data_IF_591754873517
#
_entry.id   IF_591754873517
#
_cell.length_a   1.000
_cell.length_b   1.000
_cell.length_c   1.000
_cell.angle_alpha   90.00
_cell.angle_beta   90.00
_cell.angle_gamma   90.00
#
_symmetry.space_group_name_H-M   'P 1'
#
loop_
_entity.id
_entity.type
_entity.pdbx_description
1 polymer ?
#
# COMPACT_ATOMS: atom_id res chain seq x y z
N UNK A 1 -21.95 -11.63 -14.39
CA UNK A 1 -21.03 -12.74 -14.80
C UNK A 1 -19.82 -13.03 -14.56
N UNK A 2 -18.74 -12.81 -13.59
CA UNK A 2 -17.43 -12.02 -13.43
C UNK A 2 -16.69 -13.56 -14.26
N UNK A 3 -15.85 -13.87 -15.04
CA UNK A 3 -14.91 -14.44 -15.37
C UNK A 3 -14.58 -15.29 -14.46
N UNK A 4 -14.84 -16.73 -14.19
CA UNK A 4 -13.47 -16.84 -12.61
C UNK A 4 -11.66 -16.76 -12.69
N UNK A 5 -11.36 -16.16 -11.61
CA UNK A 5 -9.87 -15.69 -11.78
C UNK A 5 -9.38 -17.16 -11.84
N UNK A 6 -7.96 -16.57 -13.28
CA UNK A 6 -7.14 -17.46 -13.33
C UNK A 6 -6.61 -18.08 -12.38
N UNK A 7 -5.50 -19.13 -11.68
CA UNK A 7 -5.08 -19.29 -10.46
C UNK A 7 -3.75 -18.44 -10.47
N UNK A 8 -3.46 -18.41 -9.47
CA UNK A 8 -2.65 -16.85 -9.52
C UNK A 8 -1.07 -17.94 -9.61
N UNK A 9 -0.04 -16.99 -9.86
CA UNK A 9 1.31 -18.19 -9.96
C UNK A 9 1.71 -18.95 -8.35
N UNK A 10 2.70 -19.04 -7.99
CA UNK A 10 2.89 -20.16 -6.77
C UNK A 10 3.72 -18.48 -6.46
N UNK A 11 4.01 -18.26 -5.03
CA UNK A 11 4.39 -17.23 -4.61
C UNK A 11 4.12 -15.69 -4.66
N UNK A 12 2.65 -15.50 -4.91
CA UNK A 12 1.90 -14.66 -5.36
C UNK A 12 1.92 -13.94 -3.91
N UNK A 13 2.12 -12.36 -4.19
CA UNK A 13 2.08 -11.50 -2.77
C UNK A 13 1.17 -10.31 -2.66
N UNK A 14 0.49 -10.42 -1.55
CA UNK A 14 -0.38 -8.86 -1.11
C UNK A 14 0.21 -8.18 -0.82
N UNK A 15 0.79 -6.64 -1.34
CA UNK A 15 1.83 -6.24 -1.35
C UNK A 15 1.02 -5.12 -0.23
N UNK A 16 -0.20 -4.50 0.08
CA UNK A 16 -0.93 -3.90 1.04
C UNK A 16 -1.64 -4.58 2.15
N UNK A 17 -1.63 -5.05 3.09
CA UNK A 17 -3.10 -5.11 3.92
C UNK A 17 -2.80 -4.58 5.26
N UNK A 18 -3.61 -4.08 6.08
CA UNK A 18 -3.72 -4.18 7.13
C UNK A 18 -4.37 -4.55 8.26
N UNK A 19 -3.94 -4.83 9.59
CA UNK A 19 -4.13 -5.40 10.64
C UNK A 19 -4.95 -4.43 12.09
N UNK A 20 -6.21 -5.17 12.22
CA UNK A 20 -6.90 -4.15 13.18
C UNK A 20 -7.21 -5.17 14.58
N UNK A 21 -7.12 -4.50 15.94
CA UNK A 21 -7.84 -5.40 16.91
C UNK A 21 -7.04 -6.17 17.43
N UNK A 22 -7.39 -7.10 19.08
CA UNK A 22 -8.88 -6.66 19.48
C UNK A 22 -8.60 -5.37 20.16
N UNK A 23 -9.18 -3.90 20.38
CA UNK A 23 -8.54 -2.90 20.68
C UNK A 23 -7.69 -3.09 22.30
N UNK A 24 -8.44 -3.63 22.74
CA UNK A 24 -8.10 -4.18 24.43
C UNK A 24 -6.89 -4.61 24.35
N UNK A 25 -6.09 -5.28 23.60
CA UNK A 25 -4.55 -5.47 23.56
C UNK A 25 -3.69 -4.49 22.33
N UNK A 26 -4.31 -4.17 21.49
CA UNK A 26 -3.57 -3.16 20.75
C UNK A 26 -4.37 -1.77 20.61
N UNK A 27 -4.31 -0.94 21.85
CA UNK A 27 -4.76 0.47 21.82
C UNK A 27 -4.53 1.40 20.60
N UNK A 28 -6.08 2.03 20.17
CA UNK A 28 -5.28 2.75 19.00
C UNK A 28 -4.81 4.45 19.47
N UNK A 29 -3.86 4.86 18.74
CA UNK A 29 -3.84 6.27 19.33
C UNK A 29 -5.32 7.33 19.42
N UNK A 30 -5.01 8.12 20.30
CA UNK A 30 -5.61 9.59 20.52
C UNK A 30 -6.26 10.47 18.81
N UNK A 31 -5.11 10.11 18.33
CA UNK A 31 -4.83 11.32 17.28
C UNK A 31 -5.76 10.36 15.80
N UNK A 32 -6.19 9.66 16.19
CA UNK A 32 -6.94 8.89 15.15
C UNK A 32 -7.92 9.67 14.42
N UNK A 33 -8.36 9.95 13.23
CA UNK A 33 -9.30 10.09 12.39
C UNK A 33 -10.74 9.43 12.07
N UNK A 34 -10.40 7.92 12.80
CA UNK A 34 -11.14 6.84 12.11
C UNK A 34 -10.95 5.37 13.52
N UNK A 35 -12.30 4.63 13.91
CA UNK A 35 -11.71 3.67 14.60
C UNK A 35 -12.21 2.63 13.41
N UNK A 36 -11.39 1.47 13.26
CA UNK A 36 -11.91 0.68 12.72
C UNK A 36 -12.56 -0.92 13.42
N UNK A 37 -12.92 -1.48 12.47
CA UNK A 37 -13.49 -2.91 13.46
C UNK A 37 -12.26 -3.84 13.89
N UNK A 38 -12.37 -4.98 13.99
CA UNK A 38 -11.40 -6.10 14.24
C UNK A 38 -11.33 -6.37 13.15
N UNK A 39 -9.68 -6.94 12.59
CA UNK A 39 -9.66 -7.76 10.97
C UNK A 39 -8.23 -8.52 11.45
N UNK A 40 -8.29 -9.81 11.64
CA UNK A 40 -7.03 -10.80 12.08
C UNK A 40 -6.37 -11.35 11.06
N UNK A 41 -5.55 -12.17 11.93
CA UNK A 41 -4.38 -12.64 10.90
C UNK A 41 -5.65 -14.38 10.48
N UNK A 42 -6.67 -14.55 10.96
CA UNK A 42 -7.06 -15.58 10.52
C UNK A 42 -8.26 -15.35 9.35
N UNK A 43 -8.73 -14.17 9.33
CA UNK A 43 -9.72 -14.09 8.00
C UNK A 43 -8.73 -13.43 6.56
N UNK A 44 -8.03 -12.94 7.39
CA UNK A 44 -6.36 -12.47 6.11
C UNK A 44 -6.27 -13.67 5.62
N UNK A 45 -5.83 -15.36 5.92
CA UNK A 45 -5.37 -16.22 5.61
C UNK A 45 -6.56 -17.14 5.22
N UNK A 46 -7.55 -17.33 5.65
CA UNK A 46 -8.90 -17.93 4.82
C UNK A 46 -8.86 -16.92 3.13
N UNK A 47 -8.96 -15.34 3.03
CA UNK A 47 -9.17 -14.91 1.75
C UNK A 47 -7.71 -15.07 0.76
N UNK A 48 -6.29 -15.04 1.56
CA UNK A 48 -5.28 -15.44 0.74
C UNK A 48 -5.37 -16.72 0.34
N UNK A 49 -5.44 -17.69 1.14
CA UNK A 49 -5.95 -18.81 0.40
C UNK A 49 -7.37 -19.40 -0.93
N UNK A 50 -8.08 -18.57 -0.78
CA UNK A 50 -9.32 -18.03 -1.45
C UNK A 50 -8.61 -17.75 -3.04
N UNK A 51 -7.53 -16.75 -2.11
CA UNK A 51 -7.04 -16.13 -4.13
C UNK A 51 -5.83 -16.71 -4.43
N UNK A 52 -5.41 -17.81 -3.68
CA UNK A 52 -4.13 -18.47 -4.08
C UNK A 52 -2.63 -17.68 -3.95
N UNK A 53 -3.02 -16.64 -2.74
CA UNK A 53 -1.49 -15.54 -2.28
C UNK A 53 -1.20 -16.52 -1.36
N UNK A 54 0.22 -16.06 -1.47
CA UNK A 54 1.03 -16.81 -0.27
C UNK A 54 2.11 -16.06 0.40
N UNK A 55 2.34 -15.03 -0.02
CA UNK A 55 3.08 -13.71 0.71
C UNK A 55 1.87 -12.03 0.86
N UNK A 56 2.61 -11.94 2.18
CA UNK A 56 2.06 -10.22 2.73
C UNK A 56 2.89 -9.50 2.71
N UNK A 57 2.51 -8.13 2.92
CA UNK A 57 3.07 -7.20 3.27
C UNK A 57 1.94 -6.43 4.39
N UNK A 58 2.28 -6.20 5.32
CA UNK A 58 1.27 -5.93 6.62
C UNK A 58 1.94 -4.26 6.71
N UNK A 59 1.14 -3.56 5.97
CA UNK A 59 1.58 -2.10 6.31
C UNK A 59 0.69 -1.33 7.77
N UNK A 60 1.75 -0.69 8.18
CA UNK A 60 1.40 0.01 9.98
C UNK A 60 0.09 0.94 9.28
N UNK A 61 -1.34 0.67 9.90
CA UNK A 61 -2.42 1.70 9.66
C UNK A 61 -2.58 2.74 10.67
N UNK A 62 -2.78 4.24 10.15
CA UNK A 62 -2.87 5.44 10.73
C UNK A 62 -3.44 5.19 11.91
N UNK A 63 -4.68 4.12 12.56
CA UNK A 63 -4.92 4.51 13.45
C UNK A 63 -4.49 4.29 15.01
N UNK A 64 -2.98 3.56 14.62
CA UNK A 64 -2.20 2.91 15.30
C UNK A 64 -1.02 4.31 15.44
N UNK A 65 -1.06 4.82 14.95
CA UNK A 65 0.27 6.13 14.62
C UNK A 65 1.11 5.24 14.48
N UNK A 66 2.52 5.77 15.34
CA UNK A 66 3.70 5.22 15.26
C UNK A 66 4.16 3.69 15.95
N UNK A 67 2.52 3.62 16.90
CA UNK A 67 2.67 1.95 17.61
C UNK A 67 2.39 0.77 16.73
N UNK A 68 3.65 0.26 16.51
CA UNK A 68 3.87 -0.93 15.31
C UNK A 68 3.30 -2.56 16.09
N UNK A 69 3.12 -2.26 17.45
CA UNK A 69 2.93 -3.42 18.00
C UNK A 69 2.12 -4.91 17.36
N UNK A 70 0.86 -4.31 16.76
CA UNK A 70 -0.22 -4.55 15.75
C UNK A 70 0.12 -5.50 14.59
N UNK A 71 1.06 -4.71 14.06
CA UNK A 71 1.31 -4.90 12.77
C UNK A 71 2.47 -5.95 13.05
N UNK A 72 4.04 -6.20 14.10
CA UNK A 72 4.87 -6.99 14.39
C UNK A 72 4.18 -8.14 15.18
N UNK A 73 3.24 -8.06 15.97
CA UNK A 73 2.25 -9.61 16.42
C UNK A 73 1.54 -10.34 15.33
N UNK A 74 1.71 -9.30 13.46
CA UNK A 74 0.80 -10.16 12.77
C UNK A 74 2.15 -10.31 12.06
N UNK A 75 3.43 -9.94 12.10
CA UNK A 75 4.19 -11.00 11.41
C UNK A 75 5.18 -11.96 11.92
N UNK A 76 4.76 -11.89 13.34
CA UNK A 76 5.59 -12.81 13.97
C UNK A 76 4.42 -14.27 13.76
N UNK A 77 3.01 -13.99 13.64
CA UNK A 77 2.25 -15.16 13.41
C UNK A 77 2.33 -15.87 11.72
N UNK A 78 2.34 -14.84 11.22
CA UNK A 78 2.42 -14.97 9.74
C UNK A 78 4.00 -15.88 9.50
N UNK A 79 5.06 -15.65 9.91
CA UNK A 79 6.36 -15.77 9.62
C UNK A 79 6.86 -15.54 8.72
N UNK A 80 7.55 -16.11 7.75
CA UNK A 80 8.67 -15.91 6.89
C UNK A 80 7.72 -15.00 5.19
N UNK A 81 6.48 -16.01 5.00
CA UNK A 81 5.83 -15.24 4.15
C UNK A 81 5.26 -13.83 4.44
N UNK A 82 5.08 -13.39 5.49
CA UNK A 82 5.06 -11.90 5.56
C UNK A 82 6.28 -10.98 5.71
N UNK A 83 6.22 -9.43 5.70
CA UNK A 83 7.00 -8.10 5.24
C UNK A 83 6.24 -7.15 6.22
N UNK A 84 6.91 -5.94 6.48
CA UNK A 84 6.42 -5.26 7.30
C UNK A 84 6.69 -4.05 6.72
N UNK A 85 5.77 -3.10 6.58
CA UNK A 85 6.19 -1.62 6.76
C UNK A 85 5.64 -0.40 7.97
N UNK A 86 6.85 -0.05 8.50
CA UNK A 86 6.25 0.60 10.01
C UNK A 86 5.79 2.05 9.56
N UNK A 87 5.59 2.81 10.97
CA UNK A 87 5.40 4.25 10.71
C UNK A 87 6.06 4.62 12.06
N UNK A 88 7.63 5.38 12.01
CA UNK A 88 8.15 5.57 12.93
C UNK A 88 8.41 7.02 12.89
N UNK A 89 8.68 7.54 14.04
CA UNK A 89 8.92 9.02 14.54
C UNK A 89 10.32 9.49 13.67
N UNK A 90 10.35 10.68 13.75
CA UNK A 90 11.31 11.02 13.17
C UNK A 90 13.16 11.28 14.58
N UNK A 91 13.63 10.91 14.20
CA UNK A 91 15.05 10.58 15.39
C UNK A 91 14.33 9.60 16.22
N UNK A 92 13.70 8.12 15.89
CA UNK A 92 13.87 7.04 15.96
C UNK A 92 15.44 6.27 16.43
N UNK A 93 15.81 5.82 17.32
CA UNK A 93 17.16 5.43 17.50
C UNK A 93 17.44 3.86 16.72
N UNK A 94 18.89 4.06 16.39
CA UNK A 94 19.13 2.95 15.52
C UNK A 94 18.55 1.52 15.91
N UNK A 95 19.30 1.57 16.89
CA UNK A 95 18.75 -0.14 17.77
C UNK A 95 17.14 -0.29 17.25
N UNK A 96 16.46 0.70 17.58
CA UNK A 96 14.81 0.21 17.55
C UNK A 96 15.25 0.10 15.76
N UNK A 97 15.65 0.51 14.95
CA UNK A 97 14.99 0.79 13.54
C UNK A 97 16.28 -0.52 13.20
N UNK A 98 17.18 -1.49 14.07
CA UNK A 98 17.54 -2.81 13.85
C UNK A 98 16.65 -3.55 14.33
N UNK A 99 16.26 -3.72 15.61
CA UNK A 99 14.85 -4.40 16.11
C UNK A 99 13.67 -4.74 15.04
N UNK A 100 13.16 -3.46 13.98
CA UNK A 100 11.92 -3.95 13.04
C UNK A 100 12.56 -4.57 12.23
N UNK A 101 13.84 -4.07 11.40
CA UNK A 101 14.59 -5.00 10.65
C UNK A 101 14.65 -6.53 10.67
N UNK A 102 14.98 -6.60 12.19
CA UNK A 102 15.33 -8.20 12.46
C UNK A 102 13.99 -8.76 12.56
N UNK A 103 12.61 -8.34 13.06
CA UNK A 103 11.54 -8.91 13.09
C UNK A 103 10.57 -8.84 11.72
N UNK A 104 11.33 -8.53 10.52
CA UNK A 104 10.83 -8.34 8.99
C UNK A 104 10.28 -6.99 8.29
N UNK A 105 10.38 -5.87 8.99
CA UNK A 105 10.00 -4.57 8.62
C UNK A 105 11.02 -4.58 7.45
N UNK A 106 10.65 -3.90 6.29
CA UNK A 106 11.22 -3.45 4.69
C UNK A 106 11.02 -1.99 4.61
N UNK A 107 9.90 -1.47 5.35
CA UNK A 107 10.25 -0.23 4.76
C UNK A 107 9.21 1.02 5.43
N UNK A 108 9.35 2.13 5.32
CA UNK A 108 8.68 3.23 6.35
C UNK A 108 7.38 4.13 5.52
N UNK A 109 6.25 4.01 6.57
CA UNK A 109 4.97 4.65 5.38
C UNK A 109 5.25 6.14 5.64
N UNK A 110 5.35 6.92 4.88
CA UNK A 110 4.85 8.60 5.15
C UNK A 110 3.29 8.65 5.30
N UNK A 111 2.16 9.47 5.54
CA UNK A 111 1.38 9.02 5.03
C UNK A 111 0.59 10.62 5.41
N UNK A 112 0.61 11.37 4.04
CA UNK A 112 0.32 12.46 4.18
C UNK A 112 -1.14 12.66 3.82
N UNK A 113 -1.80 12.07 3.23
CA UNK A 113 -2.82 12.28 2.71
C UNK A 113 -4.09 12.08 3.71
N UNK A 114 -4.17 11.33 4.25
CA UNK A 114 -5.56 10.84 5.58
C UNK A 114 -5.27 12.21 6.31
N UNK A 115 -4.11 13.02 6.52
CA UNK A 115 -4.13 13.93 7.76
C UNK A 115 -4.35 15.36 7.11
N UNK A 116 -4.78 15.57 5.68
CA UNK A 116 -5.01 16.28 4.51
C UNK A 116 -4.05 17.12 4.62
N UNK A 117 -3.32 17.13 4.50
CA UNK A 117 -2.04 17.88 4.45
C UNK A 117 -1.31 17.85 2.77
N UNK A 118 -1.44 18.81 2.04
CA UNK A 118 -1.36 19.30 0.62
C UNK A 118 -0.22 20.41 0.30
N UNK A 119 0.67 20.80 1.30
CA UNK A 119 1.65 21.12 0.96
C UNK A 119 3.16 20.67 1.01
N UNK A 120 3.84 20.46 -0.50
CA UNK A 120 4.28 19.84 -1.42
C UNK A 120 5.86 20.17 -0.28
N UNK A 121 6.18 21.13 0.25
CA UNK A 121 7.48 21.09 1.03
C UNK A 121 7.36 20.64 2.22
N UNK A 122 6.28 20.74 3.04
CA UNK A 122 6.04 20.31 4.14
C UNK A 122 6.04 18.36 4.10
N UNK A 123 5.62 18.04 3.00
CA UNK A 123 5.39 16.40 2.84
C UNK A 123 6.95 15.83 2.35
N UNK A 124 7.50 17.00 2.01
CA UNK A 124 9.10 16.42 1.37
C UNK A 124 9.87 16.58 2.67
N UNK A 125 9.48 17.28 3.76
CA UNK A 125 10.74 17.56 4.92
C UNK A 125 10.56 16.17 5.49
N UNK A 126 9.24 15.74 5.39
CA UNK A 126 9.18 14.26 6.33
C UNK A 126 9.42 13.33 5.36
N UNK A 127 9.04 13.03 3.91
CA UNK A 127 9.73 12.24 2.70
C UNK A 127 11.41 12.21 3.29
N UNK A 128 11.99 12.95 3.02
CA UNK A 128 13.43 13.08 2.94
C UNK A 128 13.76 12.47 4.52
N UNK A 129 13.44 12.82 5.39
CA UNK A 129 13.92 12.79 7.13
C UNK A 129 14.02 11.64 7.22
N UNK A 130 12.81 10.76 6.55
CA UNK A 130 12.46 8.94 6.84
C UNK A 130 13.22 8.70 6.18
N UNK A 131 13.76 8.67 4.73
CA UNK A 131 14.52 8.45 3.85
C UNK A 131 15.92 8.37 4.44
N UNK A 132 16.26 9.66 4.56
CA UNK A 132 17.83 9.85 5.23
C UNK A 132 17.69 8.57 6.65
N UNK A 133 17.09 8.63 7.47
CA UNK A 133 16.74 7.34 8.54
C UNK A 133 17.07 5.76 8.32
N UNK A 134 16.27 5.84 7.45
CA UNK A 134 16.22 4.53 7.04
C UNK A 134 17.15 3.84 5.91
N UNK A 135 18.02 4.65 4.98
CA UNK A 135 18.72 4.73 4.23
C UNK A 135 19.62 3.42 3.94
N UNK A 136 20.29 3.46 5.26
CA UNK A 136 21.62 2.62 5.85
C UNK A 136 21.16 1.26 5.78
N UNK A 137 19.79 0.91 6.40
CA UNK A 137 18.76 -0.87 6.29
C UNK A 137 18.15 -1.32 5.05
N UNK A 138 18.68 -0.24 3.46
CA UNK A 138 18.06 -0.75 2.69
C UNK A 138 16.59 -0.66 2.53
N UNK A 139 16.19 0.30 3.50
CA UNK A 139 14.37 0.17 3.35
C UNK A 139 13.97 1.42 2.38
N UNK A 140 12.82 0.54 1.78
CA UNK A 140 12.03 2.07 1.07
C UNK A 140 11.00 2.40 1.97
N UNK A 141 10.96 4.12 1.58
CA UNK A 141 10.18 5.19 1.65
C UNK A 141 8.71 5.06 0.75
N UNK A 142 7.59 4.46 1.84
CA UNK A 142 6.20 4.41 1.25
C UNK A 142 5.17 5.74 1.59
N UNK A 143 4.78 6.25 0.66
CA UNK A 143 4.32 7.30 0.28
C UNK A 143 2.68 7.30 -0.11
N UNK A 144 1.95 7.38 0.83
CA UNK A 144 0.44 8.06 0.66
C UNK A 144 0.16 9.47 0.56
N UNK A 145 0.34 10.17 -0.76
CA UNK A 145 -0.38 11.28 -1.24
C UNK A 145 -0.79 11.73 -2.61
N UNK A 146 -1.85 12.56 -2.47
CA UNK A 146 -2.60 13.07 -3.70
C UNK A 146 -1.30 13.59 -4.67
N UNK A 147 -2.02 13.25 -6.27
CA UNK A 147 -1.33 13.82 -6.95
C UNK A 147 -0.97 15.05 -7.30
N UNK A 148 -1.19 16.29 -6.81
CA UNK A 148 -0.67 17.49 -6.86
C UNK A 148 1.02 17.28 -6.11
N UNK A 149 0.48 16.86 -4.78
CA UNK A 149 2.04 16.87 -4.17
C UNK A 149 2.90 16.45 -4.91
N UNK A 150 2.76 14.93 -5.34
CA UNK A 150 3.06 14.03 -5.90
C UNK A 150 4.03 14.81 -7.31
N UNK A 151 3.10 14.89 -8.28
CA UNK A 151 3.55 15.96 -9.28
C UNK A 151 4.62 16.83 -9.65
N UNK A 152 4.77 17.76 -8.15
CA UNK A 152 5.46 18.91 -7.49
C UNK A 152 7.31 17.75 -7.27
N UNK A 153 6.84 16.97 -6.66
CA UNK A 153 8.06 16.18 -5.78
C UNK A 153 8.79 14.89 -6.53
N UNK A 154 8.16 15.18 -7.72
CA UNK A 154 8.82 13.79 -8.42
C UNK A 154 10.16 13.53 -8.77
N UNK A 155 10.69 14.86 -8.93
CA UNK A 155 11.67 15.17 -9.39
C UNK A 155 13.03 14.35 -8.12
N UNK A 156 12.79 15.41 -7.01
CA UNK A 156 12.93 15.12 -5.72
C UNK A 156 13.32 13.56 -5.22
N UNK A 157 11.71 13.52 -5.33
CA UNK A 157 12.15 11.85 -4.97
C UNK A 157 12.64 10.85 -5.65
N UNK A 158 12.91 11.38 -7.21
CA UNK A 158 14.14 10.66 -7.75
C UNK A 158 15.29 10.47 -7.03
N UNK A 159 16.06 11.39 -6.15
CA UNK A 159 17.14 11.42 -6.35
C UNK A 159 17.76 11.17 -4.44
N UNK A 160 16.09 10.41 -3.97
CA UNK A 160 16.57 10.08 -2.48
C UNK A 160 17.42 8.85 -2.49
N UNK A 161 18.22 8.30 -1.03
CA UNK A 161 19.18 7.32 -1.27
C UNK A 161 18.01 5.93 -1.42
N UNK A 162 16.81 6.09 -0.62
CA UNK A 162 16.04 5.05 -0.49
C UNK A 162 15.44 5.00 -2.26
N UNK A 163 14.77 3.45 -1.58
CA UNK A 163 13.77 3.39 -3.18
C UNK A 163 12.25 3.87 -2.59
N UNK A 164 11.61 4.86 -3.20
CA UNK A 164 10.13 5.06 -3.36
C UNK A 164 9.34 4.14 -3.53
N UNK A 165 8.14 4.14 -2.66
CA UNK A 165 7.03 3.19 -3.07
C UNK A 165 5.47 4.05 -3.27
N UNK A 166 4.90 4.37 -4.11
CA UNK A 166 3.25 5.05 -4.59
C UNK A 166 2.48 4.53 -3.73
N UNK A 167 1.81 4.29 -3.30
CA UNK A 167 0.21 4.34 -2.75
C UNK A 167 -0.33 3.90 -3.65
N UNK A 168 -1.44 3.42 -4.13
CA UNK A 168 -2.31 2.95 -4.81
C UNK A 168 -2.48 4.26 -5.98
N UNK A 169 -1.96 3.51 -6.62
CA UNK A 169 -1.73 4.69 -8.03
C UNK A 169 -1.39 5.81 -7.96
N UNK A 170 -1.19 6.69 -6.54
CA UNK A 170 -1.03 8.43 -6.13
C UNK A 170 -2.45 8.53 -6.31
N UNK A 171 -2.83 8.57 -5.74
CA UNK A 171 -4.50 8.49 -5.16
C UNK A 171 -5.13 9.21 -6.10
N UNK A 172 -4.96 8.52 -7.77
CA UNK A 172 -6.20 9.62 -9.09
C UNK A 172 -7.60 9.32 -8.67
N UNK A 173 -8.11 10.34 -9.71
CA UNK A 173 -9.42 10.29 -9.94
C UNK A 173 -9.70 9.02 -10.98
N UNK A 174 -9.49 8.05 -10.87
CA UNK A 174 -9.80 6.35 -12.02
C UNK A 174 -11.62 7.25 -12.78
N UNK A 175 -12.11 7.93 -12.68
CA UNK A 175 -13.40 8.43 -13.48
C UNK A 175 -12.66 9.23 -14.44
N UNK A 176 -11.26 9.74 -14.52
CA UNK A 176 -10.85 10.75 -15.41
C UNK A 176 -10.01 10.32 -16.87
N UNK A 177 -9.67 9.08 -16.56
CA UNK A 177 -8.07 8.54 -16.93
C UNK A 177 -6.97 8.93 -16.60
N UNK A 178 -5.73 8.23 -17.15
CA UNK A 178 -4.88 8.36 -16.63
C UNK A 178 -3.87 10.15 -17.24
N UNK A 179 -4.63 10.20 -18.12
CA UNK A 179 -4.67 12.10 -18.56
C UNK A 179 -5.03 12.97 -17.64
N UNK A 180 -4.90 12.84 -16.81
CA UNK A 180 -5.08 13.79 -15.67
C UNK A 180 -4.79 14.93 -15.29
N UNK A 181 -4.34 15.54 -15.05
CA UNK A 181 -3.39 16.73 -14.47
C UNK A 181 -3.15 15.91 -13.24
N UNK A 182 -1.44 16.03 -12.92
CA UNK A 182 -0.98 15.75 -12.32
C UNK A 182 -0.19 13.91 -12.14
N UNK A 183 -1.02 13.14 -12.95
CA UNK A 183 -0.92 11.84 -12.77
C UNK A 183 0.33 10.96 -13.99
N UNK A 184 0.88 12.66 -14.87
CA UNK A 184 2.27 12.34 -15.27
C UNK A 184 3.70 12.18 -14.29
N UNK A 185 3.00 12.81 -13.20
CA UNK A 185 4.15 12.58 -12.15
C UNK A 185 4.73 11.36 -11.62
N UNK A 186 3.05 10.09 -11.44
CA UNK A 186 3.27 9.35 -10.97
C UNK A 186 3.84 8.14 -12.36
N UNK A 187 3.79 8.42 -13.33
CA UNK A 187 4.52 8.10 -14.99
C UNK A 187 5.78 8.07 -15.15
N UNK A 188 6.23 9.33 -14.56
CA UNK A 188 7.57 9.42 -14.41
C UNK A 188 8.20 8.84 -13.27
N UNK A 189 7.83 8.82 -12.35
CA UNK A 189 8.29 8.13 -11.31
C UNK A 189 8.56 6.57 -11.85
N UNK A 190 7.48 5.92 -12.40
CA UNK A 190 7.53 4.54 -12.69
C UNK A 190 8.45 3.80 -13.48
N UNK A 191 8.68 5.74 -14.65
CA UNK A 191 9.47 5.17 -16.32
C UNK A 191 10.84 4.90 -15.34
N UNK A 192 11.32 5.86 -14.08
CA UNK A 192 12.59 6.04 -13.70
C UNK A 192 13.39 4.97 -13.48
N UNK A 193 12.52 3.99 -12.54
CA UNK A 193 12.99 2.33 -11.92
C UNK A 193 13.65 3.10 -10.54
N UNK A 194 13.09 4.10 -10.27
CA UNK A 194 13.40 4.08 -8.69
C UNK A 194 11.99 4.56 -8.10
N UNK A 195 10.93 4.37 -8.07
CA UNK A 195 10.01 4.06 -7.67
C UNK A 195 9.06 2.85 -8.24
N UNK A 196 8.82 2.40 -7.00
CA UNK A 196 7.51 1.35 -7.05
C UNK A 196 5.78 1.79 -7.00
N UNK A 197 4.97 1.20 -7.88
CA UNK A 197 3.55 1.69 -7.74
C UNK A 197 2.64 0.51 -7.63
N UNK A 198 2.27 1.06 -6.13
CA UNK A 198 1.21 0.09 -5.97
C UNK A 198 0.13 0.04 -6.47
N UNK A 199 -0.46 -0.73 -7.33
CA UNK A 199 -2.02 -0.86 -8.14
C UNK A 199 -2.79 -2.02 -6.69
N UNK A 200 -3.38 -0.67 -6.12
CA UNK A 200 -4.04 -1.24 -4.79
C UNK A 200 -4.90 -0.51 -4.08
N UNK A 201 -6.41 -0.58 -3.42
CA UNK A 201 -7.47 -0.08 -3.72
C UNK A 201 -7.82 0.63 -4.51
N UNK A 202 -8.66 -0.62 -5.72
CA UNK A 202 -8.97 -0.36 -6.64
C UNK A 202 -10.48 -0.34 -6.38
N UNK A 203 -10.72 -0.60 -5.74
CA UNK A 203 -12.16 -0.80 -4.88
C UNK A 203 -12.86 0.32 -4.41
N UNK A 204 -12.52 1.07 -3.58
CA UNK A 204 -12.12 2.46 -2.48
C UNK A 204 -12.06 3.67 -4.16
N UNK A 205 -11.08 3.32 -4.85
CA UNK A 205 -10.64 4.60 -5.95
C UNK A 205 -11.37 4.43 -7.22
N UNK A 206 -11.91 3.36 -7.57
CA UNK A 206 -12.94 3.05 -8.22
C UNK A 206 -14.78 3.97 -8.28
N UNK A 207 -14.29 3.19 -7.06
CA UNK A 207 -16.34 3.35 -6.73
C UNK A 207 -16.99 1.93 -7.17
N UNK A 208 -18.34 1.43 -6.38
CA UNK A 208 -18.70 0.22 -6.22
C UNK A 208 -19.26 -0.42 -7.88
N UNK A 209 -18.78 -0.78 -8.67
CA UNK A 209 -19.86 -1.51 -10.00
C UNK A 209 -18.46 -1.13 -10.44
N UNK A 210 -17.50 -0.17 -10.59
CA UNK A 210 -16.83 0.63 -11.69
C UNK A 210 -15.56 0.49 -11.67
N UNK A 211 -15.40 -1.09 -10.98
CA UNK A 211 -13.77 -1.55 -11.01
C UNK A 211 -12.88 -1.14 -12.41
N UNK A 212 -13.89 -1.71 -13.59
CA UNK A 212 -12.60 -1.42 -14.98
C UNK A 212 -12.41 0.06 -15.01
N UNK A 213 -12.69 0.80 -14.36
CA UNK A 213 -11.71 2.04 -14.56
C UNK A 213 -10.20 1.92 -14.04
N UNK A 214 -10.09 1.12 -13.51
CA UNK A 214 -8.34 0.86 -12.95
C UNK A 214 -7.71 0.52 -14.43
N UNK A 215 -8.00 -0.34 -15.45
CA UNK A 215 -7.75 -0.70 -16.39
C UNK A 215 -6.78 0.14 -17.07
N UNK A 216 -6.76 1.14 -17.74
CA UNK A 216 -6.17 2.62 -18.61
C UNK A 216 -4.87 2.40 -17.35
N UNK A 217 -5.26 2.72 -16.22
CA UNK A 217 -3.84 3.15 -15.18
C UNK A 217 -3.36 2.11 -15.20
N UNK A 218 -3.73 0.97 -15.38
CA UNK A 218 -2.72 0.11 -14.81
C UNK A 218 -2.04 -0.51 -16.15
N UNK A 219 -2.74 -0.11 -17.40
CA UNK A 219 -2.04 0.03 -18.78
C UNK A 219 -1.20 0.82 -18.66
N UNK A 220 -1.51 2.09 -18.74
CA UNK A 220 -0.26 3.23 -18.79
C UNK A 220 0.92 2.97 -17.83
N UNK A 221 0.44 2.52 -16.69
CA UNK A 221 1.96 2.60 -15.76
C UNK A 221 2.76 1.12 -16.20
N UNK A 222 2.05 0.69 -16.97
CA UNK A 222 3.01 -0.95 -17.30
C UNK A 222 3.54 -0.75 -18.52
N UNK A 223 3.36 -0.07 -19.54
CA UNK A 223 3.63 1.02 -20.67
C UNK A 223 4.94 1.34 -19.69
N UNK A 224 5.01 1.98 -19.39
CA UNK A 224 6.32 2.85 -18.98
C UNK A 224 7.18 2.09 -18.29
N UNK A 225 7.09 1.15 -17.65
CA UNK A 225 7.77 -0.02 -16.40
C UNK A 225 7.16 -1.01 -15.95
N UNK A 226 6.90 -2.32 -16.24
CA UNK A 226 6.23 -3.00 -15.86
C UNK A 226 6.76 -3.75 -14.33
N UNK A 227 8.13 -3.38 -14.21
CA UNK A 227 9.43 -4.09 -13.11
C UNK A 227 9.06 -2.94 -11.87
N UNK A 228 8.45 -1.65 -11.99
CA UNK A 228 8.00 -1.06 -11.28
C UNK A 228 7.06 -0.80 -10.59
N UNK A 229 5.64 -2.45 -10.79
CA UNK A 229 4.53 -2.04 -10.15
C UNK A 229 4.60 -3.17 -9.31
N UNK A 230 3.61 -3.29 -8.42
CA UNK A 230 2.96 -4.71 -7.00
C UNK A 230 1.40 -4.14 -7.24
N UNK A 231 0.92 -5.88 -6.64
CA UNK A 231 -0.70 -5.44 -6.49
C UNK A 231 -0.28 -5.21 -5.05
N UNK A 232 -1.44 -4.81 -4.67
CA UNK A 232 -1.95 -5.35 -3.12
C UNK A 232 -3.41 -4.69 -2.62
N UNK A 233 -4.28 -5.86 -2.00
CA UNK A 233 -5.41 -5.40 -1.79
C UNK A 233 -6.41 -4.56 -1.40
N UNK A 234 -5.37 -3.78 -0.16
CA UNK A 234 -5.75 -2.56 0.33
C UNK A 234 -6.47 -3.34 1.80
N UNK A 235 -7.10 -4.64 2.09
CA UNK A 235 -7.77 -5.24 2.66
C UNK A 235 -6.95 -5.28 4.28
N UNK A 236 -8.51 -4.45 5.69
CA UNK A 236 -9.42 -5.00 5.52
C UNK A 236 -10.39 -3.92 4.38
N UNK A 237 -9.96 -2.71 3.64
CA UNK A 237 -10.89 -1.88 2.91
C UNK A 237 -11.99 -1.15 3.94
N UNK A 238 -10.79 -0.35 5.07
CA UNK A 238 -11.58 0.90 5.32
C UNK A 238 -11.78 2.01 4.68
N UNK A 239 -12.87 2.49 5.47
CA UNK A 239 -13.52 3.87 4.49
C UNK A 239 -15.18 3.02 4.34
N UNK A 240 -15.63 2.58 4.96
CA UNK A 240 -17.05 1.40 4.73
C UNK A 240 -18.55 2.34 5.10
N UNK A 241 -18.09 3.85 5.57
CA UNK A 241 -19.29 4.67 5.85
C UNK A 241 -18.41 6.24 5.77
N UNK A 242 -17.79 6.39 4.88
CA UNK A 242 -17.28 8.00 4.62
C UNK A 242 -18.26 8.65 4.00
N UNK A 243 -18.27 9.75 4.66
CA UNK A 243 -19.26 11.16 4.40
C UNK A 243 -20.32 10.88 5.53
N UNK A 244 -20.98 9.80 6.33
CA UNK A 244 -21.51 9.77 7.29
C UNK A 244 -20.84 10.42 8.28
N UNK A 245 -21.56 11.47 9.09
CA UNK A 245 -21.07 11.94 10.26
C UNK A 245 -21.15 10.80 11.44
N UNK A 246 -19.87 10.51 11.81
CA UNK A 246 -19.45 9.78 12.78
C UNK A 246 -18.91 10.29 14.01
N UNK A 247 -18.81 10.28 15.16
CA UNK A 247 -17.57 10.63 16.27
C UNK A 247 -16.00 9.38 16.03
N UNK A 248 -14.92 10.08 16.41
CA UNK A 248 -14.51 9.40 15.98
C UNK A 248 -13.83 7.92 17.04
N UNK A 249 -15.14 8.05 17.81
CA UNK A 249 -15.02 7.00 18.56
C UNK A 249 -15.73 5.50 17.77
N UNK A 250 -16.59 5.85 17.32
CA UNK A 250 -17.63 4.65 16.28
C UNK A 250 -16.67 3.94 15.74
N UNK A 251 -17.18 2.61 15.65
CA UNK A 251 -16.47 1.51 14.71
C UNK A 251 -16.85 1.83 13.25
N UNK A 252 -15.91 2.10 12.64
CA UNK A 252 -16.30 2.55 11.20
C UNK A 252 -15.81 1.02 10.60
N UNK A 253 -17.38 0.43 9.52
CA UNK A 253 -17.77 -0.77 9.21
C UNK A 253 -16.42 -0.46 8.06
N UNK A 254 -16.35 -1.88 7.48
CA UNK A 254 -15.26 -2.28 6.27
C UNK A 254 -16.02 -2.24 5.22
N UNK A 255 -15.75 -1.77 4.03
CA UNK A 255 -16.35 -1.85 2.62
C UNK A 255 -16.27 -3.61 2.22
N UNK A 256 -17.65 -3.99 1.97
CA UNK A 256 -17.81 -5.46 1.86
C UNK A 256 -17.63 -5.50 0.12
N UNK A 257 -16.22 -5.87 -0.05
CA UNK A 257 -15.00 -5.76 -1.39
C UNK A 257 -15.18 -7.28 -1.81
N UNK A 258 -15.08 -7.73 -2.79
CA UNK A 258 -14.52 -9.01 -3.44
C UNK A 258 -13.05 -9.01 -4.02
N UNK A 259 -11.84 -9.07 -3.22
CA UNK A 259 -10.42 -8.47 -3.96
C UNK A 259 -10.17 -9.94 -5.02
N UNK A 260 -10.76 -10.75 -5.56
CA UNK A 260 -10.98 -11.54 -7.18
C UNK A 260 -11.22 -10.67 -8.02
N UNK A 261 -12.43 -9.63 -7.91
CA UNK A 261 -12.76 -8.42 -8.72
C UNK A 261 -11.45 -7.72 -8.93
N UNK A 262 -10.94 -7.40 -8.16
CA UNK A 262 -9.33 -6.37 -8.19
C UNK A 262 -8.27 -7.33 -9.15
N UNK A 263 -8.10 -8.15 -8.83
CA UNK A 263 -7.05 -9.23 -9.72
C UNK A 263 -7.69 -9.34 -10.96
N UNK A 264 -9.00 -9.33 -11.14
CA UNK A 264 -9.94 -9.53 -12.61
C UNK A 264 -9.18 -8.00 -13.36
N UNK A 265 -9.20 -6.95 -13.01
CA UNK A 265 -8.77 -5.86 -13.16
C UNK A 265 -7.37 -5.38 -13.73
N UNK A 266 -6.10 -6.18 -12.97
CA UNK A 266 -5.30 -6.65 -13.59
C UNK A 266 -4.57 -7.51 -14.55
N UNK A 267 -5.82 -8.88 -14.45
CA UNK A 267 -5.62 -9.73 -15.48
C UNK A 267 -5.74 -9.52 -17.06
N UNK A 268 -7.05 -8.44 -16.97
CA UNK A 268 -7.97 -8.12 -18.16
C UNK A 268 -6.74 -6.41 -18.81
N UNK A 269 -6.25 -5.64 -18.09
CA UNK A 269 -5.08 -4.69 -18.25
C UNK A 269 -3.95 -5.32 -19.14
N UNK A 270 -3.66 -6.61 -18.31
CA UNK A 270 -1.64 -7.07 -18.78
C UNK A 270 -2.32 -8.44 -19.23
N UNK A 271 -2.77 -8.47 -20.64
CA UNK A 271 -2.70 -10.01 -21.44
C UNK A 271 -1.26 -10.81 -21.44
N UNK A 272 -0.19 -10.14 -21.30
CA UNK A 272 1.03 -11.07 -20.56
C UNK A 272 1.14 -11.55 -19.53
N UNK A 273 1.33 -13.15 -19.25
CA UNK A 273 1.26 -13.90 -18.24
C UNK A 273 2.50 -13.45 -17.68
N UNK A 274 3.50 -13.63 -17.91
CA UNK A 274 5.29 -12.75 -17.30
C UNK A 274 5.23 -11.48 -17.10
N UNK A 275 4.61 -10.68 -17.64
CA UNK A 275 4.61 -9.58 -16.83
C UNK A 275 3.10 -9.50 -16.03
N UNK A 276 2.14 -10.48 -15.80
CA UNK A 276 1.37 -10.42 -14.53
C UNK A 276 2.73 -11.77 -13.68
N UNK A 277 3.36 -12.00 -13.71
CA UNK A 277 4.02 -13.08 -13.18
C UNK A 277 5.13 -12.07 -12.23
N UNK A 278 5.86 -11.17 -12.78
CA UNK A 278 6.81 -10.61 -12.40
C UNK A 278 5.72 -9.11 -11.23
N UNK A 279 4.86 -8.73 -11.62
CA UNK A 279 3.91 -7.93 -10.65
C UNK A 279 3.68 -8.46 -9.41
N UNK A 280 3.12 -9.89 -9.46
CA UNK A 280 2.97 -10.77 -8.39
C UNK A 280 3.90 -10.97 -7.58
N UNK A 281 4.41 -11.80 -7.65
CA UNK A 281 6.19 -12.62 -7.71
C UNK A 281 7.35 -12.41 -7.51
N UNK A 282 8.13 -11.07 -8.37
CA UNK A 282 9.43 -10.97 -8.77
C UNK A 282 9.52 -9.75 -8.06
N UNK A 283 8.98 -8.65 -8.48
CA UNK A 283 8.92 -7.34 -8.09
C UNK A 283 8.84 -7.06 -6.50
N UNK A 284 7.61 -7.84 -5.87
CA UNK A 284 7.56 -7.79 -4.34
C UNK A 284 8.64 -8.42 -3.74
N UNK A 285 8.96 -9.71 -4.49
CA UNK A 285 10.29 -10.49 -3.61
C UNK A 285 11.80 -9.58 -3.74
N UNK A 286 11.88 -8.48 -4.90
CA UNK A 286 12.75 -7.99 -4.91
C UNK A 286 12.79 -6.69 -4.02
N UNK A 287 11.82 -5.94 -3.96
CA UNK A 287 11.36 -5.04 -2.71
C UNK A 287 11.53 -4.99 -1.60
N UNK A 288 10.79 -6.01 -0.71
CA UNK A 288 10.35 -6.50 -0.13
C UNK A 288 11.62 -7.40 0.21
N UNK A 289 12.44 -8.20 -0.16
CA UNK A 289 13.13 -9.73 0.02
C UNK A 289 12.74 -10.78 0.45
N UNK A 290 12.07 -10.92 -0.08
CA UNK A 290 11.28 -12.67 -0.10
C UNK A 290 12.36 -13.48 -0.27
#
# INVERSE_FOLDING_TARGET
MTKPLEPLPQGSCDCHVHLFGPAGRYPFSPDRVYTPGDAGEDELRALHARLGISRVVLVQPSPYGTDNRRMLAGLERLGSAAKGVAVIGLGTPPDELDRLHAQGVRGVRVNIATHGMDDPEEAWRLIQGQAQQVARLGWHVQILARLNVIEVLAARLMELATRVVIDHFGLPDLALGPEQPGFSGVLRLAGSGKATIKISAIQRLAGRGHLARAIPFIRALSAENPEALVWGSDWPHTGGGRGVGRAATDIEPFEAMDDAEALSCLTEAISDPAQRHAILVDNPAVLYGF
#
